data_IF_168438852780
#
_entry.id   IF_168438852780
#
_cell.length_a   1.000
_cell.length_b   1.000
_cell.length_c   1.000
_cell.angle_alpha   90.00
_cell.angle_beta   90.00
_cell.angle_gamma   90.00
#
_symmetry.space_group_name_H-M   'P 1'
#
loop_
_entity.id
_entity.type
_entity.pdbx_description
1 polymer ?
#
# COMPACT_ATOMS: atom_id res chain seq x y z
N UNK A 1 -10.04 -21.25 -20.19
CA UNK A 1 -10.96 -20.57 -20.12
C UNK A 1 -10.80 -19.66 -21.36
N UNK A 2 -11.25 -19.54 -22.18
CA UNK A 2 -10.79 -18.44 -23.16
C UNK A 2 -12.14 -17.28 -23.08
N UNK A 3 -11.56 -16.15 -22.98
CA UNK A 3 -12.15 -15.04 -23.14
C UNK A 3 -12.33 -14.34 -24.18
N UNK A 4 -13.03 -14.49 -25.21
CA UNK A 4 -13.82 -13.83 -26.44
C UNK A 4 -13.74 -12.35 -26.12
N UNK A 5 -12.98 -11.59 -27.03
CA UNK A 5 -13.55 -10.39 -26.98
C UNK A 5 -14.49 -9.59 -27.72
N UNK A 6 -16.07 -9.73 -27.04
CA UNK A 6 -16.91 -9.17 -27.65
C UNK A 6 -16.91 -7.61 -28.14
N UNK A 7 -16.86 -6.62 -28.35
CA UNK A 7 -17.30 -5.17 -29.15
C UNK A 7 -18.66 -4.98 -28.56
N UNK A 8 -19.15 -4.37 -27.16
CA UNK A 8 -19.69 -3.94 -26.88
C UNK A 8 -20.09 -4.00 -25.09
N UNK A 9 -19.05 -3.05 -24.71
CA UNK A 9 -18.77 -2.96 -22.83
C UNK A 9 -19.65 -1.82 -22.95
N UNK A 10 -20.65 -1.80 -22.26
CA UNK A 10 -21.41 -0.72 -21.84
C UNK A 10 -20.79 0.01 -20.45
N UNK A 11 -21.07 0.85 -20.13
CA UNK A 11 -20.23 1.72 -19.43
C UNK A 11 -20.64 1.41 -18.20
N UNK A 12 -20.15 1.20 -16.84
CA UNK A 12 -20.44 0.89 -15.13
C UNK A 12 -20.33 2.31 -14.71
N UNK A 13 -21.05 2.99 -14.31
CA UNK A 13 -20.65 4.18 -13.51
C UNK A 13 -21.25 3.62 -12.07
N UNK A 14 -20.72 4.25 -10.92
CA UNK A 14 -21.00 3.56 -9.31
C UNK A 14 -21.18 5.14 -9.19
N UNK A 15 -22.56 5.81 -9.17
CA UNK A 15 -22.12 6.95 -7.83
C UNK A 15 -22.55 6.41 -6.55
N UNK A 16 -21.94 7.21 -5.91
CA UNK A 16 -21.72 7.08 -4.06
C UNK A 16 -22.57 8.47 -3.80
N UNK A 17 -23.48 8.03 -3.55
CA UNK A 17 -24.30 8.73 -2.00
C UNK A 17 -24.09 9.08 -0.63
N UNK A 18 -23.22 9.83 -0.01
CA UNK A 18 -22.91 9.54 1.23
C UNK A 18 -24.05 10.41 1.88
N UNK A 19 -25.15 9.94 3.06
CA UNK A 19 -25.66 11.08 3.94
C UNK A 19 -24.82 11.41 4.48
N UNK A 20 -24.77 12.55 4.88
CA UNK A 20 -23.87 13.39 6.23
C UNK A 20 -23.24 12.75 7.45
N UNK A 21 -22.11 12.70 7.00
CA UNK A 21 -20.82 12.80 7.96
C UNK A 21 -19.75 13.17 7.62
N UNK A 22 -19.32 14.54 7.78
CA UNK A 22 -18.03 15.15 7.23
C UNK A 22 -16.80 14.87 8.05
N UNK A 23 -16.30 13.89 7.51
CA UNK A 23 -15.00 13.37 7.70
C UNK A 23 -14.01 14.68 7.21
N UNK A 24 -13.06 15.17 8.16
CA UNK A 24 -11.93 16.02 7.70
C UNK A 24 -10.74 15.51 7.17
N UNK A 25 -10.79 14.43 6.06
CA UNK A 25 -9.72 13.77 5.86
C UNK A 25 -9.27 14.04 4.42
N UNK A 26 -10.58 14.93 4.16
CA UNK A 26 -10.63 14.61 2.37
C UNK A 26 -9.99 16.11 2.23
N UNK A 27 -9.69 17.01 2.67
CA UNK A 27 -9.31 18.44 3.17
C UNK A 27 -8.19 18.49 2.28
N UNK A 28 -7.07 18.04 1.88
CA UNK A 28 -5.70 17.68 1.39
C UNK A 28 -5.71 18.29 0.13
N UNK A 29 -6.42 17.07 -1.16
CA UNK A 29 -6.31 16.96 -2.31
C UNK A 29 -7.30 18.08 -2.96
N UNK A 30 -7.95 18.96 -2.69
CA UNK A 30 -9.24 19.95 -3.05
C UNK A 30 -8.53 21.14 -3.43
N UNK A 31 -7.27 21.58 -2.88
CA UNK A 31 -6.92 22.94 -3.19
C UNK A 31 -5.83 22.64 -4.57
N UNK A 32 -6.17 22.13 -5.37
CA UNK A 32 -6.35 22.83 -6.87
C UNK A 32 -6.91 23.08 -8.17
N UNK A 33 -7.56 23.93 -8.53
CA UNK A 33 -8.75 24.25 -9.23
C UNK A 33 -10.04 24.26 -9.01
N UNK A 34 -9.83 25.90 -8.47
CA UNK A 34 -10.84 26.38 -8.78
C UNK A 34 -11.06 27.89 -8.94
N UNK A 35 -10.57 28.41 -10.07
CA UNK A 35 -10.49 29.73 -10.37
C UNK A 35 -11.39 29.50 -11.70
N UNK A 36 -12.58 30.00 -11.85
CA UNK A 36 -13.16 30.80 -12.42
C UNK A 36 -14.84 31.33 -12.11
N UNK A 37 -15.10 32.46 -11.92
CA UNK A 37 -16.32 33.64 -11.43
C UNK A 37 -17.20 32.62 -12.21
N UNK A 38 -18.20 32.77 -11.10
CA UNK A 38 -19.73 33.30 -12.09
C UNK A 38 -20.41 34.07 -10.76
N UNK A 39 -20.74 35.22 -10.97
CA UNK A 39 -21.39 35.99 -9.94
C UNK A 39 -22.98 35.53 -10.74
N UNK A 40 -24.02 35.06 -9.40
CA UNK A 40 -25.07 35.44 -9.79
C UNK A 40 -25.68 35.79 -8.35
N UNK A 41 -26.65 37.04 -9.13
CA UNK A 41 -27.54 37.50 -7.60
C UNK A 41 -28.47 36.85 -6.63
N UNK A 42 -28.05 37.14 -5.60
CA UNK A 42 -29.54 37.23 -4.69
C UNK A 42 -30.34 37.87 -4.80
N UNK A 43 -31.49 37.10 -4.89
CA UNK A 43 -33.37 37.89 -3.99
C UNK A 43 -34.14 37.12 -3.41
N UNK A 44 -34.15 37.82 -2.09
CA UNK A 44 -35.13 36.35 -1.05
C UNK A 44 -36.34 36.60 -1.52
N UNK A 45 -37.35 35.25 -1.37
CA UNK A 45 -39.07 35.53 -1.12
C UNK A 45 -39.03 34.39 -0.26
N UNK A 46 -39.81 35.03 1.04
CA UNK A 46 -41.11 34.02 1.57
C UNK A 46 -40.87 32.49 2.25
N UNK A 47 -40.61 32.95 3.87
CA UNK A 47 -40.15 32.18 4.74
C UNK A 47 -41.57 31.96 5.16
N UNK A 48 -42.50 30.51 4.92
CA UNK A 48 -43.78 30.69 5.57
C UNK A 48 -43.41 29.70 6.85
N UNK A 49 -43.38 30.01 7.81
CA UNK A 49 -43.31 28.60 9.10
C UNK A 49 -44.28 28.37 10.18
N UNK A 50 -44.77 26.94 9.02
CA UNK A 50 -46.15 26.40 9.85
C UNK A 50 -45.12 25.33 11.07
N UNK A 51 -45.78 25.10 12.14
CA UNK A 51 -44.42 24.20 12.74
C UNK A 51 -45.82 22.77 13.43
N UNK A 52 -45.09 21.66 13.13
CA UNK A 52 -45.84 20.33 13.39
C UNK A 52 -44.70 19.45 13.68
N UNK A 53 -45.16 18.25 14.19
CA UNK A 53 -44.83 17.21 14.77
C UNK A 53 -43.51 16.74 14.72
N UNK A 54 -42.74 17.00 15.83
CA UNK A 54 -42.06 15.94 16.19
C UNK A 54 -42.44 14.01 16.35
N UNK A 55 -42.12 13.35 15.12
CA UNK A 55 -42.17 12.07 14.93
C UNK A 55 -41.23 11.19 16.17
N UNK A 56 -41.89 10.62 16.70
CA UNK A 56 -41.51 9.78 17.73
C UNK A 56 -40.04 8.97 17.26
N UNK A 57 -38.88 8.78 18.49
CA UNK A 57 -37.74 7.80 17.87
C UNK A 57 -38.24 6.64 17.25
N UNK A 58 -37.84 6.67 16.05
CA UNK A 58 -37.77 5.18 15.17
C UNK A 58 -36.62 4.62 15.94
N UNK A 59 -36.96 3.17 16.60
CA UNK A 59 -36.04 1.88 17.46
C UNK A 59 -35.09 2.01 16.22
N UNK A 60 -34.10 2.15 16.59
CA UNK A 60 -32.71 1.97 16.30
C UNK A 60 -33.29 0.35 15.80
N UNK A 61 -33.06 -0.49 14.23
CA UNK A 61 -33.15 -1.66 14.51
C UNK A 61 -31.71 -2.28 14.54
N UNK A 62 -31.77 -3.48 15.20
CA UNK A 62 -30.88 -4.02 16.15
C UNK A 62 -30.11 -4.48 15.44
N UNK A 63 -29.98 -4.52 13.68
CA UNK A 63 -29.70 -5.49 12.82
C UNK A 63 -28.63 -4.40 12.51
N UNK A 64 -28.80 -2.86 12.57
CA UNK A 64 -27.90 -1.85 12.11
C UNK A 64 -26.83 -1.68 13.33
N UNK A 65 -27.00 -1.83 14.16
CA UNK A 65 -26.35 -1.78 15.44
C UNK A 65 -24.83 -3.12 15.49
N UNK A 66 -25.41 -4.09 15.28
CA UNK A 66 -25.07 -5.36 14.84
C UNK A 66 -23.60 -4.91 13.72
N UNK A 67 -24.06 -4.62 12.27
CA UNK A 67 -23.63 -4.10 11.52
C UNK A 67 -22.38 -3.48 11.56
N UNK A 68 -22.94 -2.11 12.09
CA UNK A 68 -21.72 -1.39 13.20
C UNK A 68 -20.45 -1.71 13.80
N UNK A 69 -21.30 -2.58 15.16
CA UNK A 69 -20.34 -2.78 16.03
C UNK A 69 -18.97 -3.57 15.14
N UNK A 70 -19.61 -4.62 14.04
CA UNK A 70 -19.04 -5.62 13.37
C UNK A 70 -17.82 -4.63 12.47
N UNK A 71 -18.19 -3.31 11.84
CA UNK A 71 -17.60 -2.47 11.19
C UNK A 71 -16.29 -1.82 11.76
N UNK A 72 -16.31 -1.36 13.47
CA UNK A 72 -15.87 -0.41 14.25
C UNK A 72 -14.49 -1.93 14.58
N UNK A 73 -15.08 -3.02 15.25
CA UNK A 73 -14.20 -4.57 15.47
C UNK A 73 -13.28 -4.01 14.11
N UNK A 74 -13.73 -4.32 13.03
CA UNK A 74 -12.73 -4.34 11.86
C UNK A 74 -11.89 -3.22 11.78
N UNK A 75 -12.48 -1.77 11.75
CA UNK A 75 -11.80 -1.04 11.76
C UNK A 75 -10.84 -0.94 13.07
N UNK A 76 -10.65 -1.39 13.60
CA UNK A 76 -9.73 -1.34 14.95
C UNK A 76 -8.71 -2.16 14.48
N UNK A 77 -9.27 -3.87 13.92
CA UNK A 77 -8.24 -4.34 13.05
C UNK A 77 -7.27 -3.76 12.56
N UNK A 78 -7.66 -3.15 11.46
CA UNK A 78 -7.32 -2.02 10.48
C UNK A 78 -6.27 -1.24 11.13
N UNK A 79 -6.57 -0.83 12.04
CA UNK A 79 -5.45 0.39 12.58
C UNK A 79 -4.62 -0.05 13.09
N UNK A 80 -4.32 -1.25 13.76
CA UNK A 80 -3.37 -2.24 14.21
C UNK A 80 -2.13 -3.11 13.27
N UNK A 81 -3.13 -3.37 11.78
CA UNK A 81 -2.06 -3.81 11.06
C UNK A 81 -1.10 -3.14 9.83
N UNK A 82 -0.05 -3.48 9.55
CA UNK A 82 0.89 -2.66 9.01
C UNK A 82 0.89 -3.16 7.45
N UNK A 83 0.47 -2.22 6.69
CA UNK A 83 0.75 -2.80 5.28
C UNK A 83 2.26 -2.95 5.32
N UNK A 84 2.73 -3.80 4.50
CA UNK A 84 4.63 -4.03 4.38
C UNK A 84 4.54 -4.96 2.39
N UNK A 85 5.04 -3.77 1.86
CA UNK A 85 5.22 -3.82 0.44
C UNK A 85 6.72 -3.96 0.30
N UNK A 86 7.52 -4.47 -1.20
CA UNK A 86 8.89 -4.93 -1.78
C UNK A 86 9.11 -6.06 -0.87
N UNK A 87 8.29 -6.91 -0.45
CA UNK A 87 8.57 -8.28 -0.02
C UNK A 87 8.92 -9.14 -1.14
N UNK A 88 10.14 -10.01 -0.67
CA UNK A 88 10.91 -11.18 -1.74
C UNK A 88 9.70 -12.41 -1.65
N UNK A 89 9.49 -12.47 -3.18
CA UNK A 89 8.63 -13.33 -3.55
C UNK A 89 8.83 -14.88 -2.35
N UNK A 90 9.96 -15.33 -1.83
CA UNK A 90 10.44 -16.47 -1.53
C UNK A 90 10.10 -16.12 0.08
N UNK A 91 9.72 -14.93 0.46
CA UNK A 91 9.43 -14.73 2.11
C UNK A 91 8.21 -15.82 2.46
N UNK A 92 8.46 -16.74 3.54
CA UNK A 92 7.10 -17.56 3.57
C UNK A 92 6.63 -16.49 4.71
N UNK A 93 5.10 -17.29 5.57
CA UNK A 93 4.56 -16.84 6.48
C UNK A 93 5.15 -16.98 8.09
N UNK A 94 6.29 -18.20 8.28
CA UNK A 94 7.01 -17.91 9.49
C UNK A 94 7.88 -17.21 9.26
N UNK A 95 8.49 -16.61 8.26
CA UNK A 95 9.54 -15.78 7.84
C UNK A 95 9.12 -14.56 8.24
N UNK A 96 8.19 -14.02 7.57
CA UNK A 96 7.30 -12.46 8.31
C UNK A 96 7.07 -12.53 9.11
N UNK A 97 6.57 -13.21 10.06
CA UNK A 97 6.11 -13.28 11.07
C UNK A 97 7.51 -13.62 12.49
N UNK A 98 8.19 -14.29 12.05
CA UNK A 98 9.83 -14.04 13.32
C UNK A 98 10.27 -12.90 12.78
N UNK A 99 10.18 -12.12 11.69
CA UNK A 99 10.89 -11.06 11.31
C UNK A 99 10.58 -9.83 11.89
N UNK A 100 9.12 -9.74 11.74
CA UNK A 100 7.73 -8.59 12.42
C UNK A 100 7.81 -8.67 14.12
N UNK A 101 7.92 -10.22 14.51
CA UNK A 101 8.28 -10.84 16.07
C UNK A 101 8.90 -9.87 16.77
N UNK A 102 10.26 -9.39 15.95
CA UNK A 102 10.97 -8.45 17.01
C UNK A 102 10.50 -7.24 17.51
N UNK A 103 9.83 -6.70 16.86
CA UNK A 103 8.72 -5.55 16.94
C UNK A 103 7.91 -5.49 18.32
N UNK A 104 7.53 -6.41 18.18
CA UNK A 104 6.44 -7.07 19.26
C UNK A 104 5.51 -8.66 18.74
N UNK A 105 4.47 -8.77 19.46
CA UNK A 105 3.30 -9.77 19.22
C UNK A 105 2.79 -9.84 18.30
N UNK A 106 3.06 -10.91 16.73
CA UNK A 106 2.80 -10.67 15.58
C UNK A 106 1.07 -11.36 16.04
N UNK A 107 0.00 -11.06 15.53
CA UNK A 107 -1.50 -12.24 15.91
C UNK A 107 -2.08 -12.75 14.19
N UNK A 108 -1.28 -12.38 13.15
CA UNK A 108 -1.69 -12.85 11.57
C UNK A 108 -0.90 -12.37 10.55
N UNK A 109 -0.85 -13.02 10.08
CA UNK A 109 -0.22 -12.19 8.46
C UNK A 109 -0.59 -12.99 6.91
N UNK A 110 -1.28 -11.66 6.65
CA UNK A 110 -1.78 -12.06 5.14
C UNK A 110 -1.22 -11.88 4.09
N UNK A 111 -1.12 -12.42 3.07
CA UNK A 111 -0.21 -11.99 2.03
C UNK A 111 -1.64 -11.96 0.95
N UNK A 112 -1.16 -10.51 0.24
CA UNK A 112 -2.15 -9.82 -0.80
C UNK A 112 -2.14 -10.70 -1.98
N UNK A 113 -2.54 -11.26 -2.72
CA UNK A 113 -2.65 -12.22 -4.38
C UNK A 113 -2.45 -10.67 -4.99
N UNK A 114 -2.00 -11.03 -6.01
CA UNK A 114 -1.79 -10.60 -7.45
C UNK A 114 -2.45 -11.19 -8.52
N UNK A 115 -3.44 -10.81 -8.60
CA UNK A 115 -4.59 -11.28 -9.63
C UNK A 115 -4.11 -11.28 -10.79
N UNK A 116 -3.74 -9.54 -11.63
CA UNK A 116 -3.84 -8.92 -12.12
C UNK A 116 -2.59 -8.88 -13.31
N UNK A 117 -1.37 -8.40 -12.16
CA UNK A 117 -0.13 -7.85 -12.58
C UNK A 117 0.98 -9.00 -12.48
N UNK A 118 2.45 -9.20 -13.37
CA UNK A 118 2.78 -9.86 -13.22
C UNK A 118 3.60 -10.29 -12.01
N UNK A 119 3.94 -11.53 -12.05
CA UNK A 119 4.35 -12.68 -11.27
C UNK A 119 5.74 -12.49 -10.59
N UNK A 120 6.24 -11.66 -11.19
CA UNK A 120 7.92 -10.90 -10.78
C UNK A 120 7.60 -9.84 -9.72
N UNK A 121 6.23 -9.25 -9.73
CA UNK A 121 5.87 -8.00 -8.84
C UNK A 121 6.17 -8.30 -7.15
N UNK A 122 6.96 -7.56 -6.67
CA UNK A 122 6.94 -7.99 -5.04
C UNK A 122 5.34 -8.17 -4.16
N UNK A 123 5.66 -9.15 -3.42
CA UNK A 123 3.95 -9.40 -3.02
C UNK A 123 4.01 -8.92 -1.53
N UNK A 124 2.83 -8.35 -1.59
CA UNK A 124 2.37 -7.24 -0.45
C UNK A 124 1.60 -7.94 0.34
N UNK A 125 2.20 -7.78 1.79
CA UNK A 125 2.07 -8.29 3.04
C UNK A 125 0.92 -7.52 4.15
N UNK A 126 0.09 -7.86 5.04
CA UNK A 126 -0.58 -7.30 5.70
C UNK A 126 -0.31 -8.07 6.97
N UNK A 127 0.57 -7.30 8.13
CA UNK A 127 0.77 -7.90 9.10
C UNK A 127 0.07 -7.67 9.96
N UNK A 128 -0.99 -8.05 10.91
CA UNK A 128 -1.70 -7.37 12.20
C UNK A 128 -0.88 -7.51 13.95
N UNK A 129 -0.52 -6.47 14.31
CA UNK A 129 0.36 -6.37 15.42
C UNK A 129 -0.70 -6.78 16.21
N UNK A 130 -0.34 -6.91 17.90
CA UNK A 130 -1.02 -7.06 19.14
C UNK A 130 -1.62 -5.41 19.18
N UNK A 131 -1.16 -4.39 18.90
CA UNK A 131 -1.65 -2.85 19.75
C UNK A 131 -1.36 -2.06 17.98
N UNK A 132 -1.77 -1.26 18.53
CA UNK A 132 -2.24 0.44 17.28
C UNK A 132 -0.79 0.69 17.48
N UNK A 133 0.02 1.27 18.71
CA UNK A 133 0.95 1.41 18.89
C UNK A 133 2.04 1.53 18.80
N UNK A 134 2.10 -0.08 18.81
CA UNK A 134 3.09 -1.10 18.13
C UNK A 134 3.22 -1.03 16.32
N UNK A 135 2.00 -0.38 15.74
CA UNK A 135 1.77 -0.83 14.64
C UNK A 135 2.59 0.50 14.17
N UNK A 136 2.48 1.76 15.18
CA UNK A 136 3.00 2.89 14.55
C UNK A 136 4.47 2.44 14.65
N UNK A 137 5.02 2.32 15.70
CA UNK A 137 6.15 2.45 16.12
C UNK A 137 7.06 1.47 15.05
N UNK A 138 6.58 -0.11 14.13
CA UNK A 138 7.33 -0.50 13.12
C UNK A 138 6.91 0.21 12.17
N UNK A 139 6.05 0.99 11.76
CA UNK A 139 6.06 1.82 10.49
C UNK A 139 7.29 3.02 10.89
N UNK A 140 7.68 3.64 11.94
CA UNK A 140 8.41 4.64 12.34
C UNK A 140 9.71 4.09 12.11
N UNK A 141 9.92 3.05 12.67
CA UNK A 141 11.13 2.16 12.60
C UNK A 141 11.31 1.47 11.66
N UNK A 142 11.10 0.93 10.44
CA UNK A 142 11.59 1.02 8.75
C UNK A 142 11.39 1.90 7.96
N UNK A 143 10.02 2.76 8.15
CA UNK A 143 10.91 3.72 7.57
C UNK A 143 11.91 4.87 7.62
N UNK A 144 12.38 4.65 8.61
CA UNK A 144 14.06 5.42 8.99
C UNK A 144 15.20 4.94 8.61
N UNK A 145 14.77 3.17 8.88
CA UNK A 145 15.66 2.48 8.83
C UNK A 145 15.03 1.77 7.68
N UNK A 146 16.54 0.78 7.23
CA UNK A 146 16.53 0.09 5.87
C UNK A 146 16.15 -1.13 6.63
N UNK A 147 14.93 -2.18 6.94
CA UNK A 147 14.63 -3.49 6.97
C UNK A 147 14.61 -4.39 6.19
N UNK A 148 15.35 -5.25 6.53
CA UNK A 148 15.53 -6.26 5.33
C UNK A 148 14.88 -7.84 5.75
N UNK A 149 14.48 -8.68 4.83
CA UNK A 149 13.55 -9.76 5.56
C UNK A 149 13.99 -11.07 4.60
N UNK A 150 14.41 -11.85 4.98
CA UNK A 150 14.95 -13.40 4.39
C UNK A 150 16.08 -13.13 3.42
N UNK A 151 17.10 -12.54 4.44
CA UNK A 151 18.47 -12.37 4.04
C UNK A 151 18.99 -11.69 2.82
N UNK A 152 17.85 -11.41 1.81
CA UNK A 152 18.09 -10.55 0.80
C UNK A 152 18.75 -9.21 1.00
N UNK A 153 19.42 -8.41 0.39
CA UNK A 153 19.71 -7.15 0.75
C UNK A 153 18.64 -6.15 0.36
N UNK A 154 17.16 -6.20 0.19
CA UNK A 154 16.57 -5.26 -0.55
C UNK A 154 15.60 -5.08 1.00
N UNK A 155 15.66 -3.64 1.28
CA UNK A 155 14.73 -3.18 2.16
C UNK A 155 13.01 -3.53 2.06
N UNK A 156 11.89 -3.32 2.81
CA UNK A 156 10.84 -3.73 3.23
C UNK A 156 10.11 -2.11 3.30
N UNK A 157 8.74 -2.03 2.73
CA UNK A 157 8.76 -0.66 3.29
C UNK A 157 7.31 -0.85 3.82
N UNK A 158 7.45 0.13 5.30
CA UNK A 158 5.84 -0.52 6.10
C UNK A 158 5.11 0.83 6.07
N UNK A 159 4.31 0.74 5.77
CA UNK A 159 2.59 1.70 5.66
C UNK A 159 1.57 1.15 6.40
N UNK A 160 0.81 2.50 6.89
CA UNK A 160 -0.60 1.61 7.02
C UNK A 160 -1.22 1.02 6.87
N UNK A 161 -2.07 0.50 6.72
CA UNK A 161 -3.10 -0.85 6.30
C UNK A 161 -4.37 -0.09 5.85
N UNK A 162 -5.05 0.06 4.56
CA UNK A 162 -5.88 0.48 4.48
C UNK A 162 -7.32 -0.23 4.39
N UNK A 163 -8.76 -0.16 4.63
CA UNK A 163 -9.45 -0.81 4.53
C UNK A 163 -9.59 -1.59 3.32
N UNK A 164 -9.44 -1.03 2.40
CA UNK A 164 -9.48 -1.50 1.19
C UNK A 164 -8.41 -2.95 0.39
N UNK A 165 -7.92 -3.00 1.24
CA UNK A 165 -7.19 -4.06 1.61
C UNK A 165 -7.33 -5.40 1.72
N UNK A 166 -8.40 -5.77 2.65
CA UNK A 166 -8.97 -6.42 3.43
C UNK A 166 -9.97 -7.24 1.92
N UNK A 167 -9.91 -8.52 2.06
CA UNK A 167 -10.94 -8.99 1.61
C UNK A 167 -12.49 -9.51 2.51
N UNK A 168 -12.48 -8.86 3.64
CA UNK A 168 -13.31 -9.92 4.36
C UNK A 168 -13.47 -8.89 4.82
N UNK A 169 -13.75 -7.56 4.25
CA UNK A 169 -13.91 -6.05 4.77
C UNK A 169 -15.88 -6.02 5.05
N UNK A 170 -16.39 -5.64 5.57
CA UNK A 170 -17.71 -5.65 6.28
C UNK A 170 -18.19 -4.11 5.17
N UNK A 171 -19.71 -4.10 5.27
CA UNK A 171 -20.14 -3.25 4.17
C UNK A 171 -20.16 -2.21 5.60
N UNK A 172 -19.78 -0.83 4.66
CA UNK A 172 -20.06 0.40 5.41
C UNK A 172 -20.89 1.00 5.89
N UNK A 173 -21.67 0.98 7.19
CA UNK A 173 -22.46 1.78 7.60
C UNK A 173 -23.28 2.57 6.76
N UNK A 174 -24.90 2.74 7.14
CA UNK A 174 -24.86 3.79 6.15
C UNK A 174 -24.55 3.81 4.58
N UNK A 175 -23.98 3.66 3.62
CA UNK A 175 -23.50 3.50 2.36
C UNK A 175 -24.52 2.93 1.41
N UNK A 176 -25.06 3.39 0.10
CA UNK A 176 -25.81 3.04 -0.76
C UNK A 176 -24.46 3.04 -1.38
N UNK A 177 -24.59 2.20 -2.70
CA UNK A 177 -24.23 2.24 -4.21
C UNK A 177 -25.09 1.68 -5.04
N UNK A 178 -25.36 2.69 -5.95
CA UNK A 178 -26.28 2.38 -7.08
C UNK A 178 -25.48 2.25 -8.16
N UNK A 179 -26.09 0.84 -8.94
CA UNK A 179 -25.19 0.48 -10.56
C UNK A 179 -26.52 1.23 -11.54
N UNK A 180 -25.51 2.01 -12.20
CA UNK A 180 -26.49 2.14 -13.88
C UNK A 180 -25.90 2.08 -14.90
N UNK A 181 -26.21 1.27 -15.74
CA UNK A 181 -25.63 0.85 -17.34
C UNK A 181 -26.33 2.55 -18.09
N UNK A 182 -25.04 3.33 -18.66
CA UNK A 182 -24.98 4.62 -19.34
C UNK A 182 -25.15 3.91 -20.75
N UNK A 183 -26.37 4.08 -21.20
CA UNK A 183 -27.30 3.78 -22.48
C UNK A 183 -26.15 5.33 -23.30
N UNK A 184 -25.76 4.97 -24.98
CA UNK A 184 -25.66 5.94 -25.74
C UNK A 184 -25.96 7.10 -25.91
N UNK A 185 -27.46 7.51 -25.85
CA UNK A 185 -28.45 8.09 -25.76
C UNK A 185 -28.49 8.96 -24.05
N UNK A 186 -27.84 8.72 -23.12
CA UNK A 186 -28.08 9.53 -22.28
C UNK A 186 -26.84 10.65 -21.84
N UNK A 187 -27.30 11.67 -21.65
CA UNK A 187 -26.80 13.00 -21.43
C UNK A 187 -25.31 13.00 -21.22
N UNK A 188 -24.91 12.11 -20.09
CA UNK A 188 -23.73 11.59 -19.12
C UNK A 188 -23.02 10.48 -20.19
N UNK A 189 -23.01 10.20 -21.21
CA UNK A 189 -22.64 9.24 -22.42
C UNK A 189 -21.23 9.27 -22.07
N UNK A 190 -21.26 10.57 -22.89
CA UNK A 190 -19.64 11.26 -23.08
C UNK A 190 -18.85 11.09 -22.15
N UNK A 191 -19.43 11.76 -21.09
CA UNK A 191 -18.69 11.51 -19.75
C UNK A 191 -18.06 10.66 -19.39
N UNK A 192 -18.56 9.69 -19.18
CA UNK A 192 -18.37 8.32 -19.01
C UNK A 192 -17.24 7.65 -19.77
N UNK A 193 -17.63 8.00 -21.13
CA UNK A 193 -16.33 7.97 -22.22
C UNK A 193 -15.31 8.28 -21.95
N UNK A 194 -15.06 9.73 -22.15
CA UNK A 194 -13.94 10.45 -21.77
C UNK A 194 -13.28 9.53 -20.26
N UNK A 195 -13.83 9.71 -19.34
CA UNK A 195 -13.31 8.94 -18.05
C UNK A 195 -13.22 7.04 -18.38
N UNK A 196 -13.32 6.55 -19.19
CA UNK A 196 -13.15 5.20 -19.89
C UNK A 196 -11.80 5.46 -20.55
N UNK A 197 -11.85 6.61 -21.53
CA UNK A 197 -10.34 6.53 -22.62
C UNK A 197 -9.50 6.90 -21.85
N UNK A 198 -9.51 7.70 -20.66
CA UNK A 198 -8.71 8.04 -19.81
C UNK A 198 -7.88 6.82 -19.03
N UNK A 199 -8.94 6.35 -17.93
CA UNK A 199 -8.52 5.04 -17.93
C UNK A 199 -8.12 3.87 -18.14
N UNK A 200 -8.03 3.92 -19.76
CA UNK A 200 -7.37 3.14 -20.56
C UNK A 200 -5.79 3.82 -21.15
N UNK A 201 -5.25 4.94 -20.88
CA UNK A 201 -3.95 5.74 -20.72
C UNK A 201 -3.57 5.37 -19.59
N UNK A 202 -4.26 5.76 -18.24
CA UNK A 202 -3.26 5.56 -17.43
C UNK A 202 -3.12 4.37 -17.13
N UNK A 203 -3.55 2.75 -17.58
CA UNK A 203 -3.35 1.52 -17.42
C UNK A 203 -2.31 1.42 -17.99
N UNK A 204 -2.16 2.07 -19.24
CA UNK A 204 -1.06 1.85 -20.49
C UNK A 204 0.49 2.54 -20.00
N UNK A 205 -0.06 3.89 -19.26
CA UNK A 205 1.37 4.52 -18.54
C UNK A 205 1.76 3.60 -17.49
N UNK A 206 0.57 3.37 -16.75
CA UNK A 206 1.03 2.31 -15.56
C UNK A 206 1.89 1.32 -16.12
N UNK A 207 1.49 0.74 -16.94
CA UNK A 207 1.83 -0.97 -16.86
C UNK A 207 3.53 -0.37 -17.46
N UNK A 208 3.93 0.83 -18.63
CA UNK A 208 5.17 0.94 -19.05
C UNK A 208 5.95 1.38 -17.92
N UNK A 209 5.51 2.20 -16.59
CA UNK A 209 6.04 2.46 -16.08
C UNK A 209 6.39 1.31 -15.09
N UNK A 210 6.06 0.89 -14.59
CA UNK A 210 6.21 -0.66 -14.00
C UNK A 210 7.19 -1.56 -14.63
N UNK A 211 7.40 -1.68 -15.91
CA UNK A 211 8.13 -2.58 -17.02
C UNK A 211 9.82 -1.78 -16.70
N UNK A 212 9.53 -0.26 -16.82
CA UNK A 212 10.86 0.77 -16.30
C UNK A 212 11.36 0.31 -15.15
N UNK A 213 10.84 -0.02 -14.30
CA UNK A 213 11.05 0.19 -12.57
C UNK A 213 11.10 -1.14 -12.66
N UNK A 214 11.12 -2.79 -13.28
CA UNK A 214 11.62 -3.48 -13.18
C UNK A 214 13.36 -4.05 -13.80
N UNK A 215 12.83 -3.23 -15.15
CA UNK A 215 14.51 -3.47 -16.01
C UNK A 215 15.70 -2.95 -15.07
N UNK A 216 15.24 -1.58 -14.44
CA UNK A 216 16.52 -0.84 -13.19
C UNK A 216 16.75 -1.42 -12.00
N UNK A 217 15.93 -2.34 -11.44
CA UNK A 217 15.79 -3.15 -10.55
C UNK A 217 16.44 -4.32 -11.04
N UNK A 218 16.43 -4.69 -12.42
CA UNK A 218 17.41 -6.22 -12.51
C UNK A 218 18.80 -5.43 -12.92
N UNK A 219 18.80 -4.30 -13.58
CA UNK A 219 20.26 -3.66 -13.70
C UNK A 219 21.40 -3.61 -12.18
N UNK A 220 20.14 -2.85 -11.34
CA UNK A 220 20.97 -2.68 -9.53
C UNK A 220 21.17 -4.37 -9.36
N UNK A 221 20.29 -4.88 -9.45
CA UNK A 221 20.92 -6.64 -8.58
C UNK A 221 21.97 -6.99 -9.69
N UNK A 222 22.61 -7.00 -10.82
CA UNK A 222 23.38 -7.05 -11.34
C UNK A 222 24.67 -6.35 -10.68
N UNK A 223 24.37 -5.15 -10.78
CA UNK A 223 25.55 -4.18 -10.14
C UNK A 223 25.82 -4.74 -8.46
N UNK A 224 24.91 -4.74 -7.77
CA UNK A 224 25.07 -6.01 -6.67
C UNK A 224 25.92 -6.34 -6.56
N UNK A 225 25.26 -7.83 -7.29
CA UNK A 225 26.47 -8.77 -7.39
C UNK A 225 27.54 -8.99 -7.79
N UNK A 226 27.64 -8.03 -8.58
CA UNK A 226 29.41 -7.90 -9.12
C UNK A 226 29.97 -7.44 -7.96
N UNK A 227 29.17 -6.05 -7.09
CA UNK A 227 30.09 -5.63 -6.78
C UNK A 227 30.41 -6.81 -5.00
N UNK A 228 29.20 -7.48 -4.64
CA UNK A 228 29.43 -8.61 -3.80
C UNK A 228 30.54 -9.39 -4.19
N UNK A 229 30.79 -10.31 -5.29
CA UNK A 229 31.36 -11.18 -5.80
C UNK A 229 33.31 -10.49 -5.88
N UNK A 230 33.46 -9.18 -6.46
CA UNK A 230 34.42 -8.19 -6.23
C UNK A 230 34.77 -7.66 -4.70
N UNK A 231 34.35 -7.42 -3.68
CA UNK A 231 34.45 -7.18 -2.21
C UNK A 231 34.42 -8.68 -1.83
N UNK A 232 34.36 -9.88 -2.10
CA UNK A 232 34.53 -11.21 -1.71
C UNK A 232 35.69 -11.31 -1.84
N UNK A 233 36.32 -11.31 -2.92
CA UNK A 233 37.60 -11.94 -3.64
C UNK A 233 38.38 -10.76 -3.21
N UNK A 234 38.26 -9.50 -2.71
CA UNK A 234 39.15 -8.83 -1.54
C UNK A 234 39.55 -8.83 -0.58
N UNK A 235 38.49 -9.48 0.17
CA UNK A 235 38.67 -10.24 1.77
C UNK A 235 39.28 -11.35 1.44
N UNK A 236 38.99 -12.00 0.49
CA UNK A 236 39.79 -13.81 0.27
C UNK A 236 41.02 -13.33 0.29
N UNK A 237 41.54 -12.40 -0.13
CA UNK A 237 43.07 -12.32 -0.73
C UNK A 237 44.01 -11.37 0.42
N UNK A 238 42.83 -10.63 1.42
CA UNK A 238 43.60 -9.85 3.08
C UNK A 238 43.56 -11.29 3.48
N UNK A 239 42.76 -12.03 3.68
CA UNK A 239 42.46 -13.00 4.36
C UNK A 239 43.85 -14.21 4.45
N UNK A 240 44.46 -14.51 2.94
CA UNK A 240 45.26 -15.31 2.04
C UNK A 240 46.61 -14.71 2.84
N UNK A 241 46.78 -13.34 2.61
CA UNK A 241 48.25 -12.39 2.77
C UNK A 241 48.38 -12.67 4.52
N UNK A 242 47.47 -13.00 4.95
CA UNK A 242 46.85 -12.49 6.91
C UNK A 242 47.54 -14.23 7.12
N UNK A 243 46.95 -15.09 6.64
CA UNK A 243 47.13 -16.42 7.15
C UNK A 243 49.09 -16.82 6.94
N UNK A 244 48.97 -16.22 5.74
CA UNK A 244 50.56 -17.05 5.02
C UNK A 244 51.34 -15.98 5.60
N UNK A 245 51.55 -15.28 6.36
CA UNK A 245 52.29 -13.88 7.72
C UNK A 245 53.11 -12.95 6.67
N UNK A 246 52.40 -12.77 5.56
CA UNK A 246 53.12 -12.18 4.65
C UNK A 246 52.76 -10.78 5.00
N UNK A 247 51.43 -10.39 5.62
CA UNK A 247 51.35 -9.17 5.95
C UNK A 247 52.29 -8.55 7.28
N UNK A 248 52.72 -9.57 8.22
CA UNK A 248 53.26 -9.31 9.23
C UNK A 248 54.92 -9.72 9.03
N UNK A 249 55.51 -10.18 8.00
CA UNK A 249 56.74 -9.76 7.43
C UNK A 249 56.86 -8.42 6.83
N UNK A 250 55.80 -7.52 5.98
CA UNK A 250 55.97 -6.34 5.21
C UNK A 250 55.74 -5.74 6.59
N UNK A 251 54.88 -6.12 7.63
CA UNK A 251 54.77 -4.57 8.99
C UNK A 251 56.49 -4.60 9.39
N UNK A 252 57.48 -5.61 9.45
CA UNK A 252 58.28 -5.79 10.43
C UNK A 252 59.24 -5.19 9.63
N UNK A 253 59.08 -5.20 7.80
CA UNK A 253 60.32 -4.70 6.84
C UNK A 253 60.23 -2.66 7.36
N UNK A 254 58.83 -2.62 7.39
CA UNK A 254 58.05 -0.94 7.11
C UNK A 254 58.20 -0.74 8.88
N UNK A 255 58.66 -0.97 9.68
CA UNK A 255 58.22 -1.07 11.20
C UNK A 255 56.96 -0.29 11.51
N UNK A 256 56.02 -1.11 11.06
CA UNK A 256 54.75 -0.51 11.24
C UNK A 256 54.24 -1.36 12.50
N UNK A 257 53.07 -1.19 13.44
CA UNK A 257 52.80 -2.18 13.92
C UNK A 257 51.21 -2.69 13.45
N UNK A 258 51.45 -4.04 13.05
CA UNK A 258 50.19 -5.15 12.92
C UNK A 258 49.90 -5.99 14.37
N UNK A 259 48.21 -5.81 14.25
CA UNK A 259 47.77 -6.36 15.12
C UNK A 259 47.99 -8.09 15.44
N UNK A 260 47.52 -8.81 16.41
CA UNK A 260 47.76 -10.19 16.59
C UNK A 260 47.04 -11.23 15.30
N UNK A 261 47.45 -12.21 15.24
CA UNK A 261 46.80 -12.91 14.08
C UNK A 261 45.50 -13.37 14.70
N UNK A 262 44.23 -12.90 13.88
CA UNK A 262 43.31 -14.30 14.52
C UNK A 262 43.01 -15.74 14.29
N UNK A 263 43.53 -16.48 15.67
CA UNK A 263 43.53 -17.36 15.65
C UNK A 263 42.56 -18.70 14.92
#
# INVERSE_FOLDING_TARGET
MTIIMGEDIKVRVATVKSSGLRDRDTKRDADAVSLLDTRCHENPQTRVTTPREEAPNTMANPEEEEEEEKYESFLSRVRRTVYVDELTPHASKSVVESAFSQFGTVKDVIFLPNYLGPKELPTGVLVEMESEQTAKAVIETVSQFPFMVAGMPRPVRASAARPAMFSDRPKKPGRTIQFRWVDPSDAEFDKAQRVKRLVRKHTAEAAFMIKKQLEEAEELAKQQSETVTTHHKKFEMIDKLTHDRVAQELAGRYNIKCGPPHR
#
